data_IF_567682675994
#
_entry.id   IF_567682675994
#
_cell.length_a   1.000
_cell.length_b   1.000
_cell.length_c   1.000
_cell.angle_alpha   90.00
_cell.angle_beta   90.00
_cell.angle_gamma   90.00
#
_symmetry.space_group_name_H-M   'P 1'
#
loop_
_entity.id
_entity.type
_entity.pdbx_description
1 polymer ?
#
# COMPACT_ATOMS: atom_id res chain seq x y z
N UNK A 1 -29.75 28.45 -22.79
CA UNK A 1 -29.79 27.88 -21.34
C UNK A 1 -27.73 27.77 -21.53
N UNK A 2 -27.17 28.25 -20.81
CA UNK A 2 -25.94 28.51 -20.84
C UNK A 2 -25.40 27.17 -19.80
N UNK A 3 -25.15 25.87 -20.16
CA UNK A 3 -24.44 25.08 -18.79
C UNK A 3 -23.04 25.21 -18.76
N UNK A 4 -22.64 26.26 -17.37
CA UNK A 4 -21.44 26.80 -17.23
C UNK A 4 -20.66 25.97 -16.08
N UNK A 5 -20.89 24.70 -16.34
CA UNK A 5 -20.02 23.48 -15.64
C UNK A 5 -18.89 23.89 -15.68
N UNK A 6 -18.57 24.37 -14.60
CA UNK A 6 -16.72 24.78 -13.95
C UNK A 6 -16.61 23.56 -12.96
N UNK A 7 -15.08 22.29 -12.89
CA UNK A 7 -14.77 21.80 -12.50
C UNK A 7 -14.40 23.04 -11.25
N UNK A 8 -15.03 22.48 -9.96
CA UNK A 8 -14.67 22.55 -8.57
C UNK A 8 -13.41 22.33 -8.17
N UNK A 9 -12.54 23.59 -8.08
CA UNK A 9 -11.51 23.31 -7.47
C UNK A 9 -10.89 22.62 -6.32
N UNK A 10 -10.46 21.33 -7.17
CA UNK A 10 -9.71 20.14 -6.08
C UNK A 10 -9.11 21.28 -4.89
N UNK A 11 -9.43 20.51 -3.55
CA UNK A 11 -9.20 21.25 -2.43
C UNK A 11 -7.65 20.43 -2.40
N UNK A 12 -6.95 21.67 -1.94
CA UNK A 12 -5.20 21.59 -1.93
C UNK A 12 -5.17 19.84 -0.97
N UNK A 13 -4.36 18.76 -1.53
CA UNK A 13 -4.04 18.27 -0.69
C UNK A 13 -3.10 18.67 0.36
N UNK A 14 -3.19 18.93 1.45
CA UNK A 14 -2.19 19.03 2.30
C UNK A 14 -1.51 17.64 2.45
N UNK A 15 -0.18 17.73 1.83
CA UNK A 15 1.02 17.31 2.34
C UNK A 15 0.94 17.01 3.75
N UNK A 16 0.53 15.82 4.29
CA UNK A 16 0.46 15.81 5.30
C UNK A 16 1.92 15.80 6.66
N UNK A 17 2.56 16.68 7.30
CA UNK A 17 4.46 16.37 7.39
C UNK A 17 4.73 14.98 7.97
N UNK A 18 5.36 14.86 6.77
CA UNK A 18 6.36 13.35 7.31
C UNK A 18 6.49 13.72 9.09
N UNK A 19 5.67 12.81 9.71
CA UNK A 19 5.93 11.93 11.35
C UNK A 19 7.04 11.66 11.54
N UNK A 20 8.29 12.48 12.06
CA UNK A 20 9.29 11.33 11.97
C UNK A 20 9.21 10.29 12.65
N UNK A 21 9.78 8.92 12.38
CA UNK A 21 9.94 7.54 13.04
C UNK A 21 10.91 8.14 14.75
N UNK A 22 10.26 6.97 15.64
CA UNK A 22 10.95 7.50 17.21
C UNK A 22 12.60 6.53 16.29
N UNK A 23 13.46 7.18 16.77
CA UNK A 23 14.71 6.08 16.28
C UNK A 23 15.03 5.60 14.85
N UNK A 24 14.87 6.90 13.81
CA UNK A 24 15.31 6.80 12.40
C UNK A 24 16.32 6.38 12.31
N UNK A 25 17.67 6.27 13.15
CA UNK A 25 18.99 5.33 12.53
C UNK A 25 18.65 4.01 12.74
N UNK A 26 18.40 3.67 13.93
CA UNK A 26 18.21 1.79 14.18
C UNK A 26 17.35 1.31 12.51
N UNK A 27 16.05 1.95 12.77
CA UNK A 27 15.24 1.37 11.63
C UNK A 27 15.38 1.39 10.17
N UNK A 28 16.36 2.30 9.55
CA UNK A 28 17.11 2.33 8.49
C UNK A 28 18.28 1.28 8.23
N UNK A 29 19.03 1.10 9.64
CA UNK A 29 20.09 0.12 9.43
C UNK A 29 19.38 -1.29 9.13
N UNK A 30 18.23 -1.76 9.93
CA UNK A 30 18.07 -2.54 10.51
C UNK A 30 16.79 -3.40 9.67
N UNK A 31 16.06 -2.58 9.12
CA UNK A 31 14.82 -2.90 8.16
C UNK A 31 14.50 -2.31 6.98
N UNK A 32 13.55 -2.76 6.52
CA UNK A 32 13.37 -2.49 4.74
C UNK A 32 12.01 -1.51 4.42
N UNK A 33 11.52 -0.63 4.30
CA UNK A 33 10.39 -0.01 3.91
C UNK A 33 9.47 -0.88 2.93
N UNK A 34 8.10 -1.21 3.42
CA UNK A 34 7.44 -1.63 2.27
C UNK A 34 5.79 -0.53 2.41
N UNK A 35 5.45 0.23 1.10
CA UNK A 35 4.63 1.03 1.32
C UNK A 35 3.06 0.18 0.06
N UNK A 36 2.17 0.28 1.05
CA UNK A 36 0.62 -0.06 0.34
C UNK A 36 -0.19 -0.07 1.16
N UNK A 37 -1.63 -0.69 0.80
CA UNK A 37 -3.04 -0.84 1.39
C UNK A 37 -2.56 -2.01 2.08
N UNK A 38 -2.83 -1.61 3.94
CA UNK A 38 -2.84 -3.03 4.53
C UNK A 38 -4.10 -3.78 4.46
N UNK A 39 -4.17 -5.12 4.40
CA UNK A 39 -5.04 -6.22 4.45
C UNK A 39 -5.12 -7.22 5.42
N UNK A 40 -6.29 -7.52 6.02
CA UNK A 40 -6.08 -8.89 6.87
C UNK A 40 -5.80 -9.65 6.00
N UNK A 41 -4.90 -10.95 6.30
CA UNK A 41 -5.10 -11.88 5.19
C UNK A 41 -6.57 -12.67 5.83
N UNK A 42 -7.74 -13.74 5.15
CA UNK A 42 -8.62 -13.63 6.06
C UNK A 42 -8.66 -15.07 6.48
N UNK A 43 -7.93 -16.29 6.70
CA UNK A 43 -7.85 -17.18 7.17
C UNK A 43 -6.60 -17.52 8.62
N UNK A 44 -5.80 -16.10 8.24
CA UNK A 44 -4.21 -16.56 9.01
C UNK A 44 -4.01 -14.79 9.72
N UNK A 45 -4.54 -14.45 10.94
CA UNK A 45 -4.34 -13.54 12.03
C UNK A 45 -2.86 -12.60 11.86
N UNK A 46 -2.25 -13.88 11.87
CA UNK A 46 -0.55 -13.67 11.78
C UNK A 46 0.21 -13.10 10.79
N UNK A 47 -0.25 -12.98 9.39
CA UNK A 47 -0.16 -12.38 8.22
C UNK A 47 -0.55 -11.38 7.84
N UNK A 48 -0.16 -10.46 7.21
CA UNK A 48 -0.73 -9.02 6.97
C UNK A 48 -0.71 -9.20 5.01
N UNK A 49 -1.62 -8.33 4.67
CA UNK A 49 -1.47 -8.62 2.73
C UNK A 49 -1.12 -7.43 3.00
N UNK A 50 -0.24 -6.69 1.73
CA UNK A 50 0.42 -5.18 1.64
C UNK A 50 -0.05 -5.09 0.16
N UNK A 51 -0.89 -4.71 -0.44
CA UNK A 51 -1.83 -4.16 -1.65
C UNK A 51 -0.56 -3.04 -2.30
N UNK A 52 0.40 -3.20 -3.15
CA UNK A 52 1.19 -2.13 -3.32
C UNK A 52 0.64 -0.90 -3.98
N UNK A 53 -0.28 -1.51 -4.95
CA UNK A 53 -0.96 -0.24 -6.13
C UNK A 53 -2.51 -0.90 -5.69
N UNK A 54 -3.24 -0.35 -5.10
CA UNK A 54 -4.82 -0.54 -4.55
C UNK A 54 -5.52 -0.26 -6.23
N UNK A 55 -5.22 0.52 -6.87
CA UNK A 55 -5.75 1.06 -8.26
C UNK A 55 -5.47 0.15 -9.51
N UNK A 56 -3.95 -0.23 -9.58
CA UNK A 56 -3.69 -1.08 -10.41
C UNK A 56 -4.26 -2.23 -11.18
N UNK A 57 -5.15 -2.42 -12.52
CA UNK A 57 -5.67 -3.50 -12.57
C UNK A 57 -4.03 -5.01 -12.53
N UNK A 58 -3.21 -4.42 -12.52
CA UNK A 58 -2.41 -5.43 -12.53
C UNK A 58 -1.89 -5.59 -10.96
N UNK A 59 -2.39 -5.57 -10.09
CA UNK A 59 -2.28 -5.40 -8.54
C UNK A 59 -1.26 -6.79 -7.84
N UNK A 60 -0.32 -6.37 -7.30
CA UNK A 60 0.54 -7.53 -6.53
C UNK A 60 0.64 -6.78 -5.52
N UNK A 61 0.42 -8.15 -4.31
CA UNK A 61 0.52 -7.50 -3.08
C UNK A 61 1.50 -8.30 -1.99
N UNK A 62 2.17 -8.19 -0.72
CA UNK A 62 3.17 -8.73 -0.14
C UNK A 62 2.42 -9.77 0.87
N UNK A 63 2.74 -10.70 1.13
CA UNK A 63 2.49 -11.37 2.61
C UNK A 63 3.81 -11.20 3.21
N UNK A 64 3.09 -10.50 4.16
CA UNK A 64 4.64 -10.44 5.87
C UNK A 64 3.99 -10.66 6.99
N UNK A 65 4.84 -11.63 7.45
CA UNK A 65 4.45 -12.01 9.62
C UNK A 65 4.46 -11.12 10.27
N UNK A 66 3.21 -10.43 10.61
CA UNK A 66 3.44 -9.20 11.61
C UNK A 66 3.84 -9.48 12.93
N UNK A 67 4.60 -10.26 13.02
CA UNK A 67 5.76 -10.29 14.22
C UNK A 67 7.06 -9.89 13.89
N UNK A 68 7.42 -9.41 12.11
CA UNK A 68 8.89 -9.37 11.22
C UNK A 68 8.65 -7.19 11.52
N UNK A 69 7.10 -7.28 11.49
CA UNK A 69 6.65 -5.60 11.71
C UNK A 69 7.30 -4.80 12.51
N UNK A 70 8.14 -3.60 12.91
CA UNK A 70 8.62 -3.09 13.97
C UNK A 70 8.01 -1.85 13.70
N UNK A 71 7.24 -1.27 13.17
CA UNK A 71 7.42 0.10 12.61
C UNK A 71 6.09 0.09 11.98
N UNK A 72 5.03 1.02 11.75
CA UNK A 72 4.31 1.41 10.66
C UNK A 72 3.86 2.49 10.41
N UNK A 73 4.04 3.48 9.72
CA UNK A 73 3.73 4.96 9.16
C UNK A 73 2.17 5.14 8.35
N UNK A 74 1.29 6.05 8.94
CA UNK A 74 0.68 6.44 8.18
C UNK A 74 0.32 6.75 6.95
N UNK A 75 0.32 6.96 5.32
CA UNK A 75 0.65 7.66 4.64
C UNK A 75 -0.28 8.56 3.90
N UNK A 76 -0.48 9.66 2.72
CA UNK A 76 -1.52 10.09 2.78
C UNK A 76 -2.31 8.73 1.76
N UNK A 77 -3.88 8.93 2.55
CA UNK A 77 -4.46 8.33 1.31
C UNK A 77 -5.05 8.52 0.50
N UNK A 78 -5.48 7.25 -0.69
CA UNK A 78 -5.34 7.80 -1.77
C UNK A 78 -7.40 7.80 -1.97
N UNK A 79 -7.64 8.69 -2.79
CA UNK A 79 -9.14 9.02 -3.23
C UNK A 79 -9.30 8.15 -4.68
N UNK A 80 -10.04 7.40 -4.19
CA UNK A 80 -10.74 7.44 -6.34
C UNK A 80 -11.87 8.51 -6.53
N UNK A 81 -12.06 8.77 -8.39
CA UNK A 81 -12.77 9.52 -9.18
C UNK A 81 -14.31 9.78 -8.30
N UNK A 82 -14.82 8.09 -7.53
CA UNK A 82 -15.56 8.11 -7.41
C UNK A 82 -15.97 8.21 -5.26
N UNK A 83 -14.82 9.15 -4.95
CA UNK A 83 -14.84 8.99 -3.52
C UNK A 83 -14.38 7.89 -2.52
N UNK A 84 -14.16 6.97 -2.95
CA UNK A 84 -13.77 5.84 -2.07
C UNK A 84 -12.35 6.10 -1.60
N UNK A 85 -11.82 6.61 -0.06
CA UNK A 85 -11.01 6.63 0.86
C UNK A 85 -10.10 4.78 0.63
N UNK A 86 -9.02 4.75 0.32
CA UNK A 86 -8.03 3.70 0.18
C UNK A 86 -6.71 4.15 1.54
N UNK A 87 -6.67 3.51 2.67
CA UNK A 87 -5.80 3.95 3.72
C UNK A 87 -4.56 3.08 3.51
N UNK A 88 -3.32 3.90 3.14
CA UNK A 88 -2.05 3.37 2.88
C UNK A 88 -1.26 3.74 3.62
N UNK A 89 -0.23 3.09 4.10
CA UNK A 89 0.63 2.59 4.74
C UNK A 89 2.40 2.41 4.69
N UNK A 90 3.35 2.55 5.29
CA UNK A 90 4.69 1.73 5.42
C UNK A 90 4.45 1.58 6.27
N UNK A 91 5.09 0.10 6.37
CA UNK A 91 5.69 -1.04 6.63
C UNK A 91 7.35 -0.89 7.22
N UNK A 92 7.55 -0.84 8.43
CA UNK A 92 9.69 -1.48 8.13
C UNK A 92 9.64 -2.73 8.99
N UNK A 93 9.79 -3.73 7.53
CA UNK A 93 10.27 -5.31 8.18
C UNK A 93 11.51 -5.12 8.34
N UNK A 94 11.61 -6.39 9.35
CA UNK A 94 13.11 -6.53 9.81
C UNK A 94 13.46 -7.08 8.73
N UNK A 95 15.14 -7.07 8.41
CA UNK A 95 16.04 -7.67 7.25
C UNK A 95 15.96 -9.34 7.59
N UNK A 96 16.18 -9.97 6.32
CA UNK A 96 16.67 -11.07 6.71
C UNK A 96 14.93 -11.71 7.15
N UNK A 97 13.81 -10.89 7.22
CA UNK A 97 12.58 -12.19 7.18
C UNK A 97 12.23 -12.51 6.12
N UNK A 98 11.20 -13.48 6.17
CA UNK A 98 10.68 -14.14 4.58
C UNK A 98 9.17 -13.59 4.42
N UNK A 99 8.88 -13.16 3.22
CA UNK A 99 7.84 -12.62 2.47
C UNK A 99 7.56 -13.12 1.38
N UNK A 100 6.18 -13.23 1.38
CA UNK A 100 5.98 -13.54 -0.40
C UNK A 100 5.52 -12.12 -0.92
N UNK A 101 5.94 -12.60 -2.46
CA UNK A 101 5.35 -11.77 -3.02
C UNK A 101 4.39 -12.19 -4.08
N UNK A 102 2.89 -11.64 -4.34
CA UNK A 102 2.03 -12.47 -5.13
C UNK A 102 1.63 -11.42 -6.29
N UNK A 103 1.69 -11.90 -7.47
CA UNK A 103 1.26 -11.20 -9.19
C UNK A 103 0.65 -12.34 -9.33
N UNK A 104 -0.61 -11.91 -9.25
CA UNK A 104 -1.61 -12.95 -10.21
C UNK A 104 -1.70 -12.68 -11.65
N UNK A 105 -1.74 -13.48 -12.25
CA UNK A 105 -1.93 -13.81 -13.77
C UNK A 105 -2.47 -14.51 -14.31
N UNK A 106 -3.35 -14.29 -15.66
CA UNK A 106 -4.25 -14.85 -16.36
C UNK A 106 -3.43 -16.35 -16.97
N UNK A 107 -3.84 -17.80 -16.61
CA UNK A 107 -3.99 -18.92 -17.26
C UNK A 107 -4.10 -19.17 -18.47
N UNK A 108 -3.74 -18.34 -19.43
CA UNK A 108 -3.71 -18.95 -20.74
C UNK A 108 -2.56 -19.80 -22.04
N UNK A 109 -3.04 -20.66 -22.38
CA UNK A 109 -2.31 -20.63 -23.67
C UNK A 109 -1.92 -19.72 -24.75
N UNK A 110 -0.45 -19.24 -24.71
CA UNK A 110 -0.33 -18.40 -25.27
C UNK A 110 0.29 -19.04 -27.24
N UNK A 111 0.17 -20.09 -27.11
CA UNK A 111 0.27 -20.87 -28.37
C UNK A 111 -0.72 -20.85 -29.25
N UNK A 112 -0.58 -20.23 -30.25
CA UNK A 112 -2.10 -19.85 -31.39
C UNK A 112 -2.40 -21.61 -31.81
N UNK A 113 -3.56 -21.67 -31.82
CA UNK A 113 -4.61 -22.73 -32.03
C UNK A 113 -4.10 -23.12 -33.39
#
# INVERSE_FOLDING_TARGET
MTISTFPQASQKLEIQGYKQPCDNAGLWKNHVPFSGSPQKHPYNPQIILLVADPYSSNTSYFEFNTSDISHIEELPNIVDPEGQTITMVRIWVKKSSAAVRCTPFIVEDTRRP
#
